data_IF_940294699401
#
_entry.id   IF_940294699401
#
_cell.length_a   1.000
_cell.length_b   1.000
_cell.length_c   1.000
_cell.angle_alpha   90.00
_cell.angle_beta   90.00
_cell.angle_gamma   90.00
#
_symmetry.space_group_name_H-M   'P 1'
#
loop_
_entity.id
_entity.type
_entity.pdbx_description
1 polymer ?
#
# COMPACT_ATOMS: atom_id res chain seq x y z
N UNK A 1 10.11 -20.41 -21.15
CA UNK A 1 10.18 -19.76 -20.21
C UNK A 1 9.71 -18.70 -20.84
N UNK A 2 9.52 -18.25 -21.93
CA UNK A 2 8.71 -17.20 -22.29
C UNK A 2 7.20 -16.96 -22.08
N UNK A 3 6.69 -18.28 -22.51
CA UNK A 3 5.07 -18.61 -21.80
C UNK A 3 4.44 -18.50 -20.71
N UNK A 4 6.09 -19.39 -19.83
CA UNK A 4 5.58 -19.18 -18.22
C UNK A 4 6.10 -17.79 -17.86
N UNK A 5 6.77 -16.85 -18.42
CA UNK A 5 6.36 -14.94 -18.05
C UNK A 5 5.41 -14.38 -18.57
N UNK A 6 4.64 -14.58 -19.82
CA UNK A 6 3.60 -14.35 -20.30
C UNK A 6 2.54 -14.34 -19.17
N UNK A 7 2.61 -16.30 -18.89
CA UNK A 7 1.40 -16.02 -18.04
C UNK A 7 1.17 -15.57 -16.81
N UNK A 8 2.09 -15.31 -16.03
CA UNK A 8 2.73 -14.71 -15.22
C UNK A 8 2.62 -13.34 -15.05
N UNK A 9 2.93 -12.36 -15.97
CA UNK A 9 3.09 -11.10 -16.19
C UNK A 9 1.01 -10.31 -16.63
N UNK A 10 0.68 -11.74 -17.35
CA UNK A 10 -0.80 -11.70 -17.67
C UNK A 10 -2.02 -12.07 -16.56
N UNK A 11 -1.14 -12.13 -15.50
CA UNK A 11 -1.91 -12.76 -14.14
C UNK A 11 -2.55 -11.64 -13.73
N UNK A 12 -3.60 -10.98 -13.55
CA UNK A 12 -4.54 -10.05 -12.94
C UNK A 12 -4.08 -9.61 -11.91
N UNK A 13 -3.53 -10.20 -10.55
CA UNK A 13 -3.28 -10.34 -9.31
C UNK A 13 -1.77 -9.54 -9.62
N UNK A 14 -0.92 -9.83 -10.26
CA UNK A 14 0.58 -9.40 -10.88
C UNK A 14 0.19 -7.48 -11.32
N UNK A 15 -0.55 -7.71 -12.57
CA UNK A 15 -0.70 -6.63 -13.17
C UNK A 15 -1.61 -5.56 -11.88
N UNK A 16 -2.36 -6.05 -10.85
CA UNK A 16 -2.68 -5.20 -9.96
C UNK A 16 -1.68 -4.45 -9.16
N UNK A 17 -0.67 -5.45 -8.53
CA UNK A 17 0.24 -5.36 -7.75
C UNK A 17 1.42 -4.20 -8.51
N UNK A 18 1.09 -4.20 -10.15
CA UNK A 18 2.45 -3.46 -10.86
C UNK A 18 1.87 -2.10 -10.88
N UNK A 19 0.50 -1.72 -11.51
CA UNK A 19 0.19 -0.52 -11.05
C UNK A 19 -0.25 0.17 -9.77
N UNK A 20 -0.61 -1.00 -9.21
CA UNK A 20 -0.70 -0.13 -7.40
C UNK A 20 1.23 0.36 -7.16
N UNK A 21 2.28 -0.04 -7.81
CA UNK A 21 3.50 0.17 -7.32
C UNK A 21 3.75 1.51 -8.25
N UNK A 22 3.02 1.59 -9.29
CA UNK A 22 2.93 2.94 -10.30
C UNK A 22 2.07 4.10 -9.61
N UNK A 23 0.91 3.33 -9.17
CA UNK A 23 -0.14 5.02 -8.71
C UNK A 23 0.67 5.07 -7.07
N UNK A 24 1.48 4.61 -6.57
CA UNK A 24 2.46 5.01 -5.69
C UNK A 24 3.38 6.30 -6.39
N UNK A 25 4.03 5.78 -7.46
CA UNK A 25 4.95 6.83 -7.97
C UNK A 25 4.27 8.48 -8.57
N UNK A 26 2.82 7.94 -9.01
CA UNK A 26 2.46 8.97 -10.02
C UNK A 26 1.75 9.57 -7.98
N UNK A 27 1.62 9.65 -6.83
CA UNK A 27 1.11 9.86 -5.71
C UNK A 27 2.68 11.10 -5.36
N UNK A 28 3.90 10.13 -5.56
CA UNK A 28 5.31 10.85 -5.03
C UNK A 28 5.45 12.63 -6.03
N UNK A 29 5.69 12.13 -7.45
CA UNK A 29 5.12 12.69 -8.65
C UNK A 29 4.61 14.25 -8.43
N UNK A 30 3.17 13.63 -7.90
CA UNK A 30 1.80 14.65 -7.73
C UNK A 30 2.16 15.41 -6.59
N UNK A 31 3.16 15.34 -5.42
CA UNK A 31 3.21 15.46 -4.55
C UNK A 31 3.98 16.40 -4.17
N UNK A 32 5.24 16.25 -5.33
CA UNK A 32 6.57 16.88 -5.18
C UNK A 32 5.78 18.20 -6.03
N UNK A 33 5.59 18.13 -6.91
CA UNK A 33 4.84 19.13 -7.88
C UNK A 33 4.16 20.14 -7.32
N UNK A 34 3.12 19.63 -5.98
CA UNK A 34 2.32 20.77 -5.48
C UNK A 34 3.26 21.14 -4.32
N UNK A 35 3.70 20.48 -3.41
CA UNK A 35 4.96 21.34 -2.65
C UNK A 35 5.83 22.21 -3.12
N UNK A 36 6.03 22.17 -4.60
CA UNK A 36 6.81 22.76 -5.02
C UNK A 36 5.82 24.72 -5.19
N UNK A 37 4.69 24.28 -5.61
CA UNK A 37 3.91 25.22 -6.07
C UNK A 37 3.18 26.43 -4.55
N UNK A 38 2.95 25.37 -3.41
CA UNK A 38 2.24 25.81 -2.21
C UNK A 38 3.26 25.57 -0.91
N UNK A 39 2.87 26.86 -0.05
CA UNK A 39 3.44 26.78 1.12
C UNK A 39 2.96 25.57 2.12
N UNK A 40 1.52 25.24 2.07
CA UNK A 40 1.02 24.60 2.84
C UNK A 40 1.69 23.37 2.86
N UNK A 41 1.54 22.38 3.86
CA UNK A 41 1.77 21.00 4.34
C UNK A 41 0.67 20.45 3.53
N UNK A 42 -0.21 20.00 4.17
CA UNK A 42 -1.44 19.48 4.14
C UNK A 42 -2.35 19.45 2.57
N UNK A 43 -2.30 20.56 1.58
CA UNK A 43 -3.31 20.59 0.36
C UNK A 43 -1.92 19.63 -0.70
N UNK A 44 -1.01 19.83 -0.46
CA UNK A 44 -0.29 18.93 -1.02
C UNK A 44 -0.67 17.51 -1.21
N UNK A 45 -0.78 16.95 0.12
CA UNK A 45 -1.17 15.85 0.63
C UNK A 45 -2.30 15.44 -0.07
N UNK A 46 -3.44 16.10 -0.29
CA UNK A 46 -4.79 16.28 -0.35
C UNK A 46 -4.81 15.70 -2.17
N UNK A 47 -4.52 16.74 -2.84
CA UNK A 47 -4.13 16.71 -4.06
C UNK A 47 -3.65 15.59 -5.03
N UNK A 48 -2.31 15.00 -3.95
CA UNK A 48 -1.74 14.03 -4.58
C UNK A 48 -2.40 12.47 -4.70
N UNK A 49 -3.20 12.84 -3.20
CA UNK A 49 -3.76 11.66 -2.96
C UNK A 49 -5.07 11.34 -3.59
N UNK A 50 -5.94 12.16 -4.42
CA UNK A 50 -7.01 12.23 -5.48
C UNK A 50 -6.50 11.74 -6.09
N UNK A 51 -5.15 12.63 -6.78
CA UNK A 51 -5.26 12.32 -8.21
C UNK A 51 -4.25 10.71 -8.14
N UNK A 52 -3.70 10.24 -7.10
CA UNK A 52 -3.33 9.26 -7.17
C UNK A 52 -4.67 7.86 -7.13
N UNK A 53 -5.55 8.54 -6.42
CA UNK A 53 -6.69 7.24 -6.40
C UNK A 53 -7.44 7.47 -7.55
N UNK A 54 -7.54 8.65 -8.21
CA UNK A 54 -8.40 8.78 -9.36
C UNK A 54 -7.02 8.13 -10.65
N UNK A 55 -6.01 7.93 -10.42
CA UNK A 55 -5.21 7.32 -11.74
C UNK A 55 -5.22 5.58 -11.00
N UNK A 56 -5.69 5.15 -10.18
CA UNK A 56 -5.47 3.91 -9.60
C UNK A 56 -7.37 3.51 -10.02
N UNK A 57 -8.18 4.19 -10.30
CA UNK A 57 -9.39 3.71 -10.56
C UNK A 57 -9.47 3.36 -12.17
N UNK A 58 -8.34 4.25 -12.93
CA UNK A 58 -8.76 4.08 -14.27
C UNK A 58 -7.61 3.49 -14.74
N UNK A 59 -6.58 2.81 -14.25
CA UNK A 59 -5.73 1.89 -14.36
C UNK A 59 -6.27 0.14 -14.19
N UNK A 60 -7.15 0.11 -12.84
CA UNK A 60 -7.54 -0.96 -12.56
C UNK A 60 -8.87 -1.39 -13.27
N UNK A 61 -9.63 -0.27 -13.58
CA UNK A 61 -11.17 -0.44 -14.73
C UNK A 61 -10.37 -1.05 -15.92
N UNK A 62 -9.29 -0.43 -16.62
CA UNK A 62 -9.24 -0.37 -17.92
C UNK A 62 -8.22 -1.19 -18.35
N UNK A 63 -6.90 -1.58 -17.67
CA UNK A 63 -6.10 -2.51 -17.70
C UNK A 63 -6.04 -3.67 -16.55
N UNK A 64 -6.22 -3.62 -15.96
CA UNK A 64 -6.13 -4.77 -14.94
C UNK A 64 -7.74 -6.01 -14.68
N UNK A 65 -8.89 -5.26 -14.72
CA UNK A 65 -10.05 -6.09 -14.78
C UNK A 65 -10.56 -5.93 -16.60
N UNK A 66 -10.25 -5.73 -17.47
CA UNK A 66 -10.64 -5.70 -18.63
C UNK A 66 -11.58 -6.40 -19.62
N UNK A 67 -11.35 -7.95 -18.29
CA UNK A 67 -11.33 -9.08 -18.77
C UNK A 67 -13.16 -9.78 -18.12
N UNK A 68 -13.31 -8.87 -17.18
CA UNK A 68 -14.66 -9.16 -16.32
C UNK A 68 -15.87 -8.52 -17.25
N UNK A 69 -17.03 -8.96 -17.19
CA UNK A 69 -18.39 -8.47 -17.46
C UNK A 69 -18.66 -7.31 -16.27
N UNK A 70 -18.23 -5.88 -16.54
CA UNK A 70 -18.68 -5.17 -15.42
C UNK A 70 -20.29 -4.70 -15.59
N UNK A 71 -20.84 -4.90 -14.49
CA UNK A 71 -22.43 -4.74 -14.68
C UNK A 71 -22.84 -3.62 -14.49
N UNK A 72 -22.08 -2.29 -14.12
CA UNK A 72 -21.69 -1.84 -12.77
C UNK A 72 -21.78 -0.48 -13.93
N UNK A 73 -22.64 0.75 -13.64
CA UNK A 73 -22.05 2.39 -14.22
C UNK A 73 -20.51 2.79 -13.38
N UNK A 74 -19.94 3.52 -14.68
CA UNK A 74 -18.69 3.73 -14.07
C UNK A 74 -18.63 4.17 -13.12
N UNK A 75 -19.60 5.48 -12.69
CA UNK A 75 -19.77 6.10 -11.38
C UNK A 75 -19.32 5.29 -10.33
N UNK A 76 -20.58 4.13 -10.22
CA UNK A 76 -20.89 3.40 -9.06
C UNK A 76 -19.85 2.66 -8.42
N UNK A 77 -19.10 2.28 -10.18
CA UNK A 77 -17.35 1.51 -9.55
C UNK A 77 -16.31 2.41 -8.97
N UNK A 78 -16.25 3.71 -9.62
CA UNK A 78 -15.55 4.74 -8.39
C UNK A 78 -16.15 4.72 -7.13
N UNK A 79 -17.27 4.92 -6.85
CA UNK A 79 -17.85 5.36 -5.60
C UNK A 79 -17.52 4.40 -4.77
N UNK A 80 -17.65 2.79 -5.28
CA UNK A 80 -17.23 1.60 -4.40
C UNK A 80 -15.63 1.84 -3.85
N UNK A 81 -14.80 1.95 -5.18
CA UNK A 81 -13.81 2.32 -5.55
C UNK A 81 -12.62 2.92 -4.35
N UNK A 82 -13.91 4.08 -3.83
CA UNK A 82 -13.44 5.29 -2.85
C UNK A 82 -13.52 4.84 -1.51
N UNK A 83 -14.66 4.24 -1.60
CA UNK A 83 -15.31 3.34 0.02
C UNK A 83 -14.35 2.52 0.19
N UNK A 84 -13.58 1.75 -1.14
CA UNK A 84 -12.88 0.56 -0.11
C UNK A 84 -11.37 1.30 -0.28
N UNK A 85 -11.04 2.31 -0.65
CA UNK A 85 -10.00 3.07 -0.35
C UNK A 85 -10.08 3.76 1.11
N UNK A 86 -11.39 4.61 1.40
CA UNK A 86 -10.93 4.75 2.76
C UNK A 86 -11.59 3.79 4.23
N UNK A 87 -12.14 2.84 3.84
CA UNK A 87 -11.86 1.37 4.47
C UNK A 87 -10.86 1.15 4.59
N UNK A 88 -9.94 0.44 3.72
CA UNK A 88 -8.29 0.00 3.83
C UNK A 88 -7.55 1.08 4.76
N UNK A 89 -7.92 2.34 4.44
CA UNK A 89 -6.98 3.85 5.53
C UNK A 89 -7.54 3.14 6.64
N UNK A 90 -8.76 3.55 7.28
CA UNK A 90 -9.45 2.92 8.49
C UNK A 90 -8.59 1.34 9.31
N UNK A 91 -9.05 1.15 8.31
CA UNK A 91 -7.85 -0.68 8.49
C UNK A 91 -6.45 -0.48 9.21
N UNK A 92 -5.66 0.34 8.06
CA UNK A 92 -4.67 0.48 8.47
C UNK A 92 -4.29 0.92 9.52
N UNK A 93 -4.89 2.07 9.69
CA UNK A 93 -4.54 2.98 11.63
C UNK A 93 -4.86 2.17 12.29
N UNK A 94 -6.42 0.63 12.34
CA UNK A 94 -6.56 0.43 13.61
C UNK A 94 -5.81 -0.78 13.35
N UNK A 95 -5.70 -1.46 12.25
CA UNK A 95 -4.26 -2.70 12.37
C UNK A 95 -3.07 -2.27 13.39
N UNK A 96 -2.44 -0.97 12.78
CA UNK A 96 -1.51 -0.79 12.73
C UNK A 96 -1.45 -0.43 14.31
N UNK A 97 -2.00 0.44 14.77
CA UNK A 97 -2.52 0.67 16.84
C UNK A 97 -2.47 -0.84 17.45
N UNK A 98 -3.67 -1.52 16.71
CA UNK A 98 -3.64 -2.59 17.35
C UNK A 98 -1.79 -3.69 17.18
N UNK A 99 -1.73 -4.03 16.38
CA UNK A 99 -0.48 -4.76 16.40
C UNK A 99 0.62 -4.17 17.55
N UNK A 100 1.08 -2.79 17.05
CA UNK A 100 1.96 -2.00 17.83
C UNK A 100 2.05 -1.94 19.20
N UNK A 101 0.59 -1.64 19.83
CA UNK A 101 0.34 -1.46 21.09
C UNK A 101 0.10 -2.37 21.64
N UNK A 102 -0.59 -3.47 20.95
CA UNK A 102 -1.61 -4.66 21.84
C UNK A 102 -0.32 -6.37 21.76
N UNK A 103 0.67 -5.83 20.78
CA UNK A 103 0.74 -7.27 20.06
C UNK A 103 1.93 -7.03 20.06
N UNK A 104 2.73 -6.39 20.17
CA UNK A 104 4.20 -5.87 20.03
C UNK A 104 5.17 -6.79 20.46
N UNK A 105 4.40 -7.03 21.68
CA UNK A 105 5.75 -8.94 22.50
C UNK A 105 5.80 -9.92 21.84
N UNK A 106 4.71 -9.62 21.01
CA UNK A 106 4.38 -11.44 20.70
C UNK A 106 4.88 -11.48 19.17
N UNK A 107 4.86 -10.20 18.30
CA UNK A 107 5.76 -10.26 17.39
C UNK A 107 7.10 -9.94 17.35
N UNK A 108 7.96 -9.32 18.41
CA UNK A 108 9.07 -9.51 18.86
C UNK A 108 9.37 -10.65 19.06
N UNK A 109 8.97 -11.57 19.90
CA UNK A 109 9.35 -13.25 20.34
C UNK A 109 8.99 -13.91 19.08
N UNK A 110 8.22 -13.82 18.25
CA UNK A 110 8.03 -14.42 16.57
C UNK A 110 8.90 -14.24 16.22
N UNK A 111 9.62 -13.11 15.89
CA UNK A 111 10.68 -12.92 15.20
C UNK A 111 12.12 -12.96 15.87
N UNK A 112 12.01 -12.79 16.84
CA UNK A 112 13.21 -13.23 17.72
C UNK A 112 14.36 -11.71 17.75
N UNK A 113 13.57 -11.07 17.73
CA UNK A 113 14.12 -9.57 17.22
C UNK A 113 15.02 -9.26 18.45
N UNK A 114 15.06 -9.70 19.53
CA UNK A 114 15.60 -9.66 20.97
C UNK A 114 16.88 -10.18 20.58
N UNK A 115 17.10 -11.15 19.70
CA UNK A 115 18.64 -11.64 19.68
C UNK A 115 19.22 -10.94 18.40
N UNK A 116 18.48 -10.16 18.14
CA UNK A 116 19.30 -8.93 17.08
C UNK A 116 20.51 -8.09 17.37
N UNK A 117 21.71 -8.20 16.65
CA UNK A 117 22.83 -7.02 17.09
C UNK A 117 22.39 -6.21 15.98
N UNK A 118 21.22 -4.71 17.00
CA UNK A 118 21.70 -3.57 16.35
C UNK A 118 23.12 -3.04 16.27
N UNK A 119 23.99 -3.30 16.49
CA UNK A 119 25.35 -2.47 16.48
C UNK A 119 26.17 -3.07 15.52
N UNK A 120 25.70 -3.46 14.29
CA UNK A 120 26.23 -3.68 12.97
C UNK A 120 26.10 -2.98 12.45
N UNK A 121 27.44 -3.17 11.17
CA UNK A 121 27.62 -1.60 10.70
C UNK A 121 26.54 -0.92 9.29
N UNK A 122 26.00 -2.02 8.98
CA UNK A 122 24.73 -1.68 8.42
C UNK A 122 23.81 -0.88 9.23
N UNK A 123 23.30 -1.76 10.36
CA UNK A 123 22.35 -0.98 10.95
C UNK A 123 22.43 0.26 12.28
N UNK A 124 23.94 0.50 11.91
CA UNK A 124 24.68 2.06 12.92
C UNK A 124 24.36 2.90 11.53
N UNK A 125 23.59 2.73 10.47
CA UNK A 125 23.68 4.06 9.74
C UNK A 125 22.85 4.93 10.20
N UNK A 126 22.91 6.30 10.31
CA UNK A 126 22.06 6.79 11.17
C UNK A 126 20.62 7.17 10.53
N UNK A 127 20.64 6.64 9.75
CA UNK A 127 19.26 7.02 8.50
C UNK A 127 18.34 5.23 9.33
N UNK A 128 19.25 4.21 8.96
CA UNK A 128 18.50 2.84 9.28
C UNK A 128 18.35 2.87 10.60
N UNK A 129 18.96 3.26 11.76
CA UNK A 129 19.57 3.07 13.44
C UNK A 129 17.67 3.76 13.95
N UNK A 130 17.41 5.10 13.22
CA UNK A 130 16.55 5.86 13.24
C UNK A 130 14.41 4.34 13.76
N UNK A 131 15.05 3.99 12.75
CA UNK A 131 14.06 2.71 12.10
C UNK A 131 13.95 1.64 13.03
N UNK A 132 15.57 1.03 12.84
CA UNK A 132 15.45 -0.72 13.31
C UNK A 132 16.54 -0.69 14.61
N UNK A 133 17.15 0.34 14.94
CA UNK A 133 17.66 0.46 16.25
C UNK A 133 17.36 -0.51 17.88
N UNK A 134 16.75 -0.84 17.22
CA UNK A 134 15.94 -1.31 19.00
C UNK A 134 14.76 -2.61 18.18
N UNK A 135 14.81 -3.58 19.11
CA UNK A 135 13.67 -4.43 18.85
C UNK A 135 12.06 -3.86 18.83
N UNK A 136 11.66 -2.54 18.99
CA UNK A 136 10.92 -2.07 19.48
C UNK A 136 10.20 -1.60 18.28
N UNK A 137 11.65 -0.82 17.31
CA UNK A 137 11.45 0.16 16.58
C UNK A 137 11.51 -1.22 15.32
N UNK A 138 12.27 -2.34 15.39
CA UNK A 138 11.90 -3.05 14.33
C UNK A 138 11.33 -3.74 13.85
N UNK A 139 10.36 -3.84 15.57
CA UNK A 139 8.51 -4.59 15.49
C UNK A 139 8.08 -3.99 14.67
N UNK A 140 8.04 -2.74 14.70
CA UNK A 140 6.64 -1.34 14.16
C UNK A 140 7.10 -1.36 12.37
N UNK A 141 8.14 -1.95 12.20
CA UNK A 141 8.92 -1.41 10.86
C UNK A 141 8.11 -3.07 9.81
N UNK A 142 8.57 -3.66 10.51
CA UNK A 142 8.07 -5.46 9.97
C UNK A 142 6.31 -5.33 10.08
N UNK A 143 6.21 -4.62 11.07
CA UNK A 143 4.49 -4.98 11.12
C UNK A 143 3.77 -3.95 10.31
N UNK A 144 4.08 -2.77 10.16
CA UNK A 144 3.84 -2.15 9.02
C UNK A 144 4.07 -2.85 7.57
N UNK A 145 4.56 -3.52 7.32
CA UNK A 145 5.22 -3.78 6.12
C UNK A 145 4.17 -5.25 6.06
N UNK A 146 4.20 -5.79 7.24
CA UNK A 146 3.11 -7.18 6.66
C UNK A 146 1.51 -6.22 6.79
N UNK A 147 1.01 -5.11 7.37
CA UNK A 147 -0.16 -4.61 7.11
C UNK A 147 0.13 -4.19 5.81
N UNK A 148 1.09 -3.38 4.92
CA UNK A 148 0.71 -2.75 3.71
C UNK A 148 0.67 -3.76 2.89
N UNK A 149 1.01 -4.71 3.28
CA UNK A 149 0.99 -6.01 2.43
C UNK A 149 -0.86 -6.95 2.23
N UNK A 150 -1.25 -7.07 3.68
CA UNK A 150 -2.62 -7.60 3.95
C UNK A 150 -3.49 -6.42 3.24
N UNK A 151 -3.31 -5.04 3.30
CA UNK A 151 -3.89 -3.59 2.54
C UNK A 151 -4.38 -4.04 1.03
N UNK A 152 -2.96 -4.31 0.55
CA UNK A 152 -3.00 -4.61 -0.95
C UNK A 152 -4.12 -5.64 -1.23
N UNK A 153 -3.81 -6.59 -0.41
CA UNK A 153 -4.78 -7.86 -0.61
C UNK A 153 -6.36 -7.47 -0.46
N UNK A 154 -6.45 -6.74 0.62
CA UNK A 154 -7.95 -6.20 0.88
C UNK A 154 -8.61 -5.46 -0.64
N UNK A 155 -7.13 -4.66 -0.54
CA UNK A 155 -7.81 -3.80 -1.82
C UNK A 155 -8.12 -4.54 -2.78
N UNK A 156 -7.06 -4.82 -3.24
CA UNK A 156 -7.34 -6.47 -4.73
C UNK A 156 -9.07 -7.13 -4.43
N UNK A 157 -9.24 -7.61 -3.50
CA UNK A 157 -10.42 -8.30 -2.77
C UNK A 157 -12.19 -7.71 -3.09
N UNK A 158 -12.01 -5.97 -2.40
CA UNK A 158 -12.68 -4.91 -2.59
C UNK A 158 -12.64 -4.86 -4.02
N UNK A 159 -11.56 -4.32 -4.82
CA UNK A 159 -11.50 -3.87 -6.00
C UNK A 159 -12.45 -5.09 -7.12
N UNK A 160 -12.18 -6.10 -7.21
CA UNK A 160 -12.17 -7.41 -7.90
C UNK A 160 -14.07 -7.89 -7.52
N UNK A 161 -14.54 -7.90 -6.48
CA UNK A 161 -15.72 -8.65 -6.48
C UNK A 161 -16.67 -7.08 -6.19
N UNK A 162 -16.45 -5.97 -5.33
CA UNK A 162 -17.47 -4.93 -5.47
C UNK A 162 -17.19 -4.24 -6.13
N UNK A 163 -16.19 -3.60 -6.79
CA UNK A 163 -15.64 -2.44 -7.23
C UNK A 163 -16.02 -2.88 -9.01
N UNK A 164 -15.52 -4.10 -9.77
CA UNK A 164 -15.28 -4.31 -11.21
C UNK A 164 -16.13 -5.47 -11.17
N UNK A 165 -17.38 -5.87 -10.71
CA UNK A 165 -17.91 -6.97 -11.20
C UNK A 165 -19.26 -6.29 -12.19
#
# INVERSE_FOLDING_TARGET
MTDLIHKLIFNEKIEYLFWGGMTTLVYFVARFTSMAMMTSEMIPVAIAQTISTVFAFIVNKYLVFNNSNQSKSVTAQFIIFLIGRGISAVFDFLLTSLMITHFYEFFIHIFLLNRINYQTSLLKMTIIHNFVGNPILMNKVICVILIQVIIIVINYIVSKYFAFK
#
